data_IF_103185694155
#
_entry.id   IF_103185694155
#
_cell.length_a   1.000
_cell.length_b   1.000
_cell.length_c   1.000
_cell.angle_alpha   90.00
_cell.angle_beta   90.00
_cell.angle_gamma   90.00
#
_symmetry.space_group_name_H-M   'P 1'
#
loop_
_entity.id
_entity.type
_entity.pdbx_description
1 polymer ?
#
# COMPACT_ATOMS: atom_id res chain seq x y z
N UNK A 1 8.29 -36.46 12.67
CA UNK A 1 7.20 -37.66 12.02
C UNK A 1 7.99 -37.19 10.50
N UNK A 2 8.92 -38.37 10.00
CA UNK A 2 9.20 -38.21 8.66
C UNK A 2 7.90 -38.48 7.84
N UNK A 3 7.82 -37.43 6.92
CA UNK A 3 6.85 -37.72 6.29
C UNK A 3 7.15 -38.57 4.86
N UNK A 4 6.76 -39.68 5.25
CA UNK A 4 7.07 -40.40 3.61
C UNK A 4 6.64 -39.89 2.26
N UNK A 5 8.27 -39.88 1.44
CA UNK A 5 7.55 -39.71 0.22
C UNK A 5 7.94 -40.39 -0.83
N UNK A 6 7.55 -41.81 -0.44
CA UNK A 6 7.65 -42.96 -1.67
C UNK A 6 6.41 -42.86 -2.68
N UNK A 7 6.04 -41.86 -3.57
CA UNK A 7 4.85 -42.01 -4.04
C UNK A 7 5.75 -41.70 -5.26
N UNK A 8 5.68 -42.41 -6.47
CA UNK A 8 6.79 -41.98 -7.90
C UNK A 8 5.74 -40.85 -8.66
N UNK A 9 4.67 -40.81 -8.18
CA UNK A 9 4.02 -39.67 -8.94
C UNK A 9 3.34 -37.98 -8.11
N UNK A 10 4.20 -37.94 -7.12
CA UNK A 10 4.20 -37.32 -5.56
C UNK A 10 4.71 -36.21 -6.61
N UNK A 11 6.21 -36.48 -7.16
CA UNK A 11 7.34 -35.56 -7.55
C UNK A 11 6.80 -34.39 -8.53
N UNK A 12 5.82 -34.67 -9.20
CA UNK A 12 5.41 -33.66 -10.22
C UNK A 12 4.23 -33.37 -9.93
N UNK A 13 3.60 -33.60 -9.14
CA UNK A 13 2.73 -32.66 -8.30
C UNK A 13 2.94 -31.82 -7.29
N UNK A 14 4.04 -32.00 -6.90
CA UNK A 14 4.59 -30.99 -5.78
C UNK A 14 4.89 -30.42 -6.54
N UNK A 15 5.63 -30.48 -7.76
CA UNK A 15 6.43 -29.58 -8.39
C UNK A 15 5.94 -28.66 -9.67
N UNK A 16 4.49 -29.20 -9.77
CA UNK A 16 3.62 -27.94 -10.21
C UNK A 16 3.21 -26.89 -9.24
N UNK A 17 2.94 -27.79 -7.86
CA UNK A 17 2.31 -27.12 -6.72
C UNK A 17 3.55 -25.68 -6.56
N UNK A 18 4.48 -25.95 -6.25
CA UNK A 18 5.62 -25.30 -6.41
C UNK A 18 5.80 -24.01 -7.47
N UNK A 19 5.96 -24.22 -8.71
CA UNK A 19 5.96 -23.76 -9.89
C UNK A 19 4.61 -22.96 -10.29
N UNK A 20 3.35 -23.40 -9.96
CA UNK A 20 2.42 -22.76 -9.27
C UNK A 20 2.84 -21.65 -8.44
N UNK A 21 3.15 -21.72 -7.59
CA UNK A 21 3.41 -21.11 -6.30
C UNK A 21 4.49 -20.17 -6.79
N UNK A 22 5.48 -20.40 -7.37
CA UNK A 22 6.47 -19.78 -8.19
C UNK A 22 6.03 -18.29 -9.08
N UNK A 23 5.10 -18.94 -9.81
CA UNK A 23 4.40 -18.31 -10.43
C UNK A 23 3.50 -17.08 -10.09
N UNK A 24 2.79 -17.47 -8.79
CA UNK A 24 1.84 -16.75 -8.27
C UNK A 24 2.55 -15.86 -7.27
N UNK A 25 3.68 -16.01 -6.92
CA UNK A 25 4.52 -15.43 -6.13
C UNK A 25 5.10 -14.26 -6.96
N UNK A 26 5.91 -14.43 -8.45
CA UNK A 26 6.52 -14.05 -9.23
C UNK A 26 5.18 -13.01 -10.20
N UNK A 27 4.09 -13.91 -10.54
CA UNK A 27 3.29 -13.28 -11.17
C UNK A 27 2.39 -12.37 -10.72
N UNK A 28 2.00 -12.36 -9.83
CA UNK A 28 1.45 -11.11 -8.86
C UNK A 28 1.98 -10.45 -8.48
N UNK A 29 3.13 -9.97 -8.69
CA UNK A 29 4.26 -8.99 -8.70
C UNK A 29 4.43 -7.86 -10.17
N UNK A 30 4.31 -8.82 -11.12
CA UNK A 30 4.24 -8.57 -12.57
C UNK A 30 3.06 -7.96 -13.26
N UNK A 31 2.13 -8.78 -12.82
CA UNK A 31 0.83 -8.15 -13.29
C UNK A 31 -0.28 -7.71 -12.46
N UNK A 32 0.41 -7.08 -11.43
CA UNK A 32 -0.81 -6.36 -10.48
C UNK A 32 0.28 -4.94 -11.09
N UNK A 33 1.01 -4.35 -11.43
CA UNK A 33 1.87 -3.17 -12.03
C UNK A 33 2.12 -2.51 -11.12
N UNK A 34 2.55 -2.65 -9.98
CA UNK A 34 3.51 -1.97 -8.78
C UNK A 34 4.60 -3.15 -8.38
N UNK A 35 5.20 -2.85 -9.81
CA UNK A 35 6.83 -3.38 -10.16
C UNK A 35 7.25 -3.95 -11.55
N UNK A 36 7.28 -3.12 -12.78
CA UNK A 36 7.53 -3.83 -13.79
C UNK A 36 6.98 -3.06 -15.44
N UNK A 37 7.25 -1.79 -15.39
CA UNK A 37 7.80 -1.11 -16.20
C UNK A 37 8.09 0.73 -15.94
N UNK A 38 9.27 0.95 -15.25
CA UNK A 38 9.64 1.78 -14.88
C UNK A 38 11.30 1.51 -15.82
N UNK A 39 11.31 1.35 -16.73
CA UNK A 39 12.52 1.06 -17.34
C UNK A 39 13.13 2.76 -17.25
N UNK A 40 14.28 3.23 -16.13
CA UNK A 40 15.15 4.15 -16.35
C UNK A 40 14.36 5.69 -15.95
N UNK A 41 13.67 5.85 -15.10
CA UNK A 41 12.57 7.13 -14.87
C UNK A 41 12.01 7.50 -13.34
N UNK A 42 12.51 8.96 -12.89
CA UNK A 42 12.82 9.23 -11.43
C UNK A 42 13.23 8.69 -10.62
N UNK A 43 13.62 7.35 -10.35
CA UNK A 43 14.48 6.68 -9.54
C UNK A 43 15.88 6.80 -9.33
N UNK A 44 16.35 6.94 -10.64
CA UNK A 44 17.75 6.58 -11.13
C UNK A 44 18.33 7.84 -11.15
N UNK A 45 17.55 9.13 -12.39
CA UNK A 45 17.87 10.38 -12.52
C UNK A 45 18.07 11.25 -10.58
N UNK A 46 17.54 10.61 -9.92
CA UNK A 46 17.86 10.74 -8.22
C UNK A 46 18.97 9.90 -7.38
N UNK A 47 19.71 9.06 -8.14
CA UNK A 47 20.69 8.18 -8.12
C UNK A 47 22.08 9.25 -8.31
N UNK A 48 22.15 9.51 -9.69
CA UNK A 48 23.10 10.35 -10.24
C UNK A 48 23.38 11.43 -9.29
N UNK A 49 22.57 12.25 -8.94
CA UNK A 49 23.32 13.35 -7.66
C UNK A 49 23.16 13.52 -6.49
N UNK A 50 23.28 11.76 -6.33
CA UNK A 50 23.64 11.55 -4.90
C UNK A 50 24.84 11.47 -4.69
N UNK A 51 25.33 13.13 -4.28
CA UNK A 51 26.00 13.82 -3.04
C UNK A 51 24.78 13.56 -2.02
N UNK A 52 25.37 12.03 -1.64
CA UNK A 52 23.90 12.03 0.08
C UNK A 52 24.00 12.71 0.93
N UNK A 53 24.36 14.02 1.07
CA UNK A 53 24.36 15.44 1.92
C UNK A 53 23.68 16.27 1.68
N UNK A 54 23.94 16.40 0.18
CA UNK A 54 23.29 18.50 0.13
C UNK A 54 22.55 18.08 -0.45
N UNK A 55 21.72 16.71 -0.90
CA UNK A 55 19.96 16.43 -1.71
C UNK A 55 19.54 16.36 -0.20
N UNK A 56 19.55 15.96 0.71
CA UNK A 56 18.76 15.68 2.13
C UNK A 56 18.56 17.17 2.86
N UNK A 57 19.54 17.74 2.58
CA UNK A 57 19.57 19.12 3.50
C UNK A 57 19.35 20.42 2.37
N UNK A 58 19.04 20.51 1.01
CA UNK A 58 17.96 20.88 0.44
C UNK A 58 16.58 20.93 0.17
N UNK A 59 16.40 19.14 0.50
CA UNK A 59 14.55 19.00 0.56
C UNK A 59 14.12 19.30 2.33
N UNK A 60 15.18 19.57 2.94
CA UNK A 60 14.83 19.90 4.50
C UNK A 60 14.64 21.23 4.35
N UNK A 61 16.00 21.83 3.44
CA UNK A 61 15.42 23.32 3.85
C UNK A 61 13.68 23.61 2.53
N UNK A 62 13.59 23.11 2.12
CA UNK A 62 12.15 22.81 1.20
C UNK A 62 10.78 23.31 1.93
N UNK A 63 11.47 21.48 2.84
CA UNK A 63 10.33 21.71 3.75
C UNK A 63 9.95 22.48 4.81
N UNK A 64 11.57 23.11 5.61
CA UNK A 64 11.12 24.43 6.59
C UNK A 64 10.28 25.67 5.77
N UNK A 65 10.42 26.06 4.42
CA UNK A 65 10.32 27.08 3.83
C UNK A 65 8.31 26.84 3.58
N UNK A 66 8.35 25.35 3.21
CA UNK A 66 6.73 24.97 2.91
C UNK A 66 6.31 25.16 4.11
N UNK A 67 6.59 24.69 5.45
CA UNK A 67 6.01 24.82 6.71
C UNK A 67 5.42 26.04 6.80
N UNK A 68 6.55 27.13 7.15
CA UNK A 68 6.34 28.55 7.38
C UNK A 68 5.69 29.15 6.37
N UNK A 69 5.39 28.58 5.10
CA UNK A 69 4.49 29.05 4.47
C UNK A 69 3.18 28.88 4.12
N UNK A 70 3.67 27.41 5.11
CA UNK A 70 1.59 26.82 5.11
C UNK A 70 1.54 27.17 6.63
N UNK A 71 2.35 27.77 7.55
CA UNK A 71 1.77 28.51 9.15
C UNK A 71 1.38 29.51 8.65
N UNK A 72 1.91 30.37 7.65
CA UNK A 72 1.43 32.09 7.52
C UNK A 72 0.46 32.39 6.76
N UNK A 73 -0.39 31.04 6.03
CA UNK A 73 -1.30 30.51 5.57
C UNK A 73 -1.98 29.61 5.94
N UNK A 74 -2.75 29.40 7.10
CA UNK A 74 -3.26 28.02 7.40
C UNK A 74 -4.55 27.47 6.79
N UNK A 75 -4.66 28.22 5.86
CA UNK A 75 -6.13 27.48 5.11
C UNK A 75 -6.16 27.53 3.68
N UNK A 76 -4.78 28.13 3.10
CA UNK A 76 -4.59 27.63 1.48
C UNK A 76 -4.12 26.43 1.49
N UNK A 77 -4.95 25.52 0.43
CA UNK A 77 -4.64 24.23 0.70
C UNK A 77 -3.35 23.95 -0.70
N UNK A 78 -3.34 24.77 -1.26
CA UNK A 78 -2.02 24.64 -2.08
C UNK A 78 -0.99 24.52 -1.33
N UNK A 79 -0.29 25.32 -0.10
CA UNK A 79 0.54 24.82 0.64
C UNK A 79 0.40 23.79 1.22
N UNK A 80 -0.57 23.57 1.59
CA UNK A 80 -0.83 22.23 2.82
C UNK A 80 -0.47 20.90 1.98
N UNK A 81 -0.99 20.77 0.55
CA UNK A 81 -0.68 20.02 -0.48
C UNK A 81 0.71 19.67 -0.58
N UNK A 82 1.45 20.95 -0.72
CA UNK A 82 2.69 21.09 -1.29
C UNK A 82 3.28 20.46 -0.10
N UNK A 83 3.16 21.11 0.97
CA UNK A 83 4.14 20.92 2.38
C UNK A 83 3.93 18.90 2.33
N UNK A 84 2.81 18.40 2.51
CA UNK A 84 2.30 16.60 2.49
C UNK A 84 3.52 15.92 1.42
N UNK A 85 2.87 16.42 0.18
CA UNK A 85 3.88 16.08 -0.68
C UNK A 85 5.58 16.06 -0.32
N UNK A 86 5.94 16.92 0.00
CA UNK A 86 7.33 17.28 0.14
C UNK A 86 7.92 16.26 1.69
N UNK A 87 7.19 16.29 2.72
CA UNK A 87 7.37 15.29 3.81
C UNK A 87 7.35 13.92 2.79
N UNK A 88 6.70 13.12 2.24
CA UNK A 88 6.68 12.32 2.13
C UNK A 88 7.49 11.75 1.37
N UNK A 89 8.25 13.00 0.30
CA UNK A 89 9.23 12.82 -0.33
C UNK A 89 10.37 12.41 0.62
N UNK A 90 10.39 13.36 1.50
CA UNK A 90 11.74 12.93 2.43
C UNK A 90 11.65 11.64 3.22
N UNK A 91 11.07 11.52 3.73
CA UNK A 91 9.96 10.02 4.25
C UNK A 91 11.15 8.88 3.45
N UNK A 92 10.80 9.25 1.86
CA UNK A 92 11.53 8.41 1.32
C UNK A 92 13.21 8.16 1.46
N UNK A 93 13.64 9.41 1.98
CA UNK A 93 15.39 9.80 1.46
C UNK A 93 16.10 9.25 2.65
N UNK A 94 17.52 8.62 2.32
CA UNK A 94 18.68 8.11 3.45
C UNK A 94 18.02 6.74 4.34
N UNK A 95 18.10 7.23 5.36
CA UNK A 95 17.72 6.10 6.17
C UNK A 95 16.06 6.09 6.53
N UNK A 96 15.09 6.86 5.72
CA UNK A 96 13.67 7.18 6.34
C UNK A 96 13.00 5.48 5.26
N UNK A 97 13.96 5.40 4.23
CA UNK A 97 13.25 3.85 3.74
C UNK A 97 14.33 2.86 4.04
N UNK A 98 13.83 1.41 4.45
CA UNK A 98 14.29 0.43 4.44
C UNK A 98 14.03 -0.31 3.20
N UNK A 99 14.85 -0.11 1.99
CA UNK A 99 14.86 -0.80 0.45
C UNK A 99 14.90 -2.67 0.93
N UNK A 100 15.29 -3.17 1.92
CA UNK A 100 15.26 -4.59 1.93
C UNK A 100 14.09 -5.03 2.91
N UNK A 101 13.53 -4.66 3.62
CA UNK A 101 12.12 -4.64 4.02
C UNK A 101 10.98 -4.13 3.13
N UNK A 102 11.36 -3.12 2.29
CA UNK A 102 10.31 -2.62 1.62
C UNK A 102 8.75 -1.62 2.43
N UNK A 103 10.03 -1.09 3.41
CA UNK A 103 8.45 -0.66 4.79
C UNK A 103 9.72 1.07 5.01
N UNK A 104 9.08 1.63 5.41
CA UNK A 104 9.35 3.38 6.23
C UNK A 104 10.33 3.06 7.00
N UNK A 105 11.50 3.19 7.47
CA UNK A 105 12.34 2.90 8.95
C UNK A 105 11.30 4.03 9.90
N UNK A 106 11.75 4.13 11.11
CA UNK A 106 11.06 4.55 12.43
C UNK A 106 11.50 6.33 12.01
N UNK A 107 12.74 6.53 11.69
CA UNK A 107 12.72 7.68 10.50
C UNK A 107 11.45 8.63 9.90
N UNK A 108 11.62 7.33 9.01
CA UNK A 108 10.60 7.86 7.56
C UNK A 108 9.33 7.96 8.20
N UNK A 109 8.83 7.21 8.93
CA UNK A 109 7.60 6.96 9.56
C UNK A 109 7.22 8.45 10.24
N UNK A 110 8.24 9.18 10.91
CA UNK A 110 8.00 10.23 11.63
C UNK A 110 7.85 11.06 10.46
N UNK A 111 8.85 11.47 9.50
CA UNK A 111 8.30 12.13 8.39
C UNK A 111 6.86 11.75 7.19
N UNK A 112 6.66 10.87 7.36
CA UNK A 112 5.40 10.13 6.95
C UNK A 112 3.63 11.07 7.88
N UNK A 113 4.30 10.97 9.43
CA UNK A 113 3.22 11.55 10.39
C UNK A 113 3.10 12.82 9.77
N UNK A 114 4.18 13.52 9.61
CA UNK A 114 4.07 15.11 9.11
C UNK A 114 3.71 15.50 8.14
N UNK A 115 3.43 14.73 6.66
CA UNK A 115 3.17 14.56 5.57
C UNK A 115 1.61 14.36 6.09
N UNK A 116 0.78 13.27 6.58
CA UNK A 116 -0.50 13.14 7.03
C UNK A 116 -1.03 14.13 7.58
N UNK A 117 -0.78 14.96 8.97
CA UNK A 117 -1.10 15.81 9.11
C UNK A 117 -0.76 16.98 8.17
N UNK A 118 -0.44 17.41 7.62
CA UNK A 118 -0.93 18.01 6.54
C UNK A 118 -1.57 17.88 5.52
N UNK A 119 -1.75 16.44 4.98
CA UNK A 119 -3.00 16.43 4.60
C UNK A 119 -4.18 16.78 4.78
N UNK A 120 -3.95 15.90 6.45
CA UNK A 120 -5.70 15.69 7.23
C UNK A 120 -5.86 17.77 6.95
N UNK A 121 -5.28 18.13 7.40
CA UNK A 121 -5.77 19.71 7.14
C UNK A 121 -5.71 20.47 6.11
N UNK A 122 -5.45 20.44 4.92
CA UNK A 122 -5.24 20.02 3.37
C UNK A 122 -7.38 19.73 3.42
N UNK A 123 -7.50 18.48 3.34
CA UNK A 123 -8.97 17.70 3.69
C UNK A 123 -9.73 18.57 4.44
N UNK A 124 -9.33 18.93 5.70
CA UNK A 124 -10.55 19.96 6.34
C UNK A 124 -10.94 20.84 5.99
N UNK A 125 -10.34 21.76 4.86
CA UNK A 125 -10.48 22.73 4.10
C UNK A 125 -11.40 22.38 3.25
N UNK A 126 -11.92 20.84 2.73
CA UNK A 126 -12.94 20.92 1.92
C UNK A 126 -12.57 21.44 0.64
N UNK A 127 -11.60 20.54 -0.36
CA UNK A 127 -11.43 21.44 -1.48
C UNK A 127 -12.07 20.68 -2.48
N UNK A 128 -12.61 21.46 -3.14
CA UNK A 128 -13.41 20.75 -4.48
C UNK A 128 -13.27 20.05 -5.27
N UNK A 129 -11.79 20.15 -5.33
CA UNK A 129 -10.89 18.94 -6.16
C UNK A 129 -9.41 18.44 -5.64
N UNK A 130 -9.98 17.89 -4.57
CA UNK A 130 -8.98 17.26 -3.89
C UNK A 130 -7.51 16.40 -5.20
N UNK A 131 -5.77 16.51 -4.40
CA UNK A 131 -5.28 16.58 -5.56
C UNK A 131 -4.94 15.54 -5.64
N UNK A 132 -5.36 14.58 -6.42
CA UNK A 132 -4.99 12.93 -6.32
C UNK A 132 -3.85 12.39 -6.16
N UNK A 133 -2.62 13.40 -6.87
CA UNK A 133 -1.29 12.95 -6.95
C UNK A 133 -1.17 12.86 -5.73
N UNK A 134 -1.07 13.53 -5.35
CA UNK A 134 -1.30 14.01 -3.15
C UNK A 134 -1.78 12.31 -2.66
N UNK A 135 -3.14 12.65 -3.29
CA UNK A 135 -3.92 11.09 -2.62
C UNK A 135 -3.11 10.20 -2.52
N UNK A 136 -2.89 10.13 -3.84
CA UNK A 136 -2.14 8.31 -4.54
C UNK A 136 -0.89 8.47 -3.33
N UNK A 137 0.25 9.38 -2.92
CA UNK A 137 1.35 8.99 -2.41
C UNK A 137 0.68 8.76 -0.25
N UNK A 138 -0.24 9.06 -0.33
CA UNK A 138 -1.02 9.19 0.86
C UNK A 138 -1.43 7.68 1.11
N UNK A 139 -2.08 6.88 -0.12
CA UNK A 139 -2.92 5.81 -0.12
C UNK A 139 -0.75 4.63 0.43
N UNK A 140 0.27 5.23 -0.12
CA UNK A 140 1.15 4.52 -0.01
C UNK A 140 1.70 4.66 1.64
N UNK A 141 1.46 6.13 2.35
CA UNK A 141 2.07 6.82 3.43
C UNK A 141 1.04 5.80 4.99
N UNK A 142 -0.54 5.94 3.86
CA UNK A 142 -1.59 5.40 5.10
C UNK A 142 -0.91 3.68 4.68
N UNK A 143 -0.81 2.86 3.73
CA UNK A 143 -0.35 1.49 3.88
C UNK A 143 0.34 0.88 4.88
N UNK A 144 0.53 -0.31 4.56
CA UNK A 144 1.17 -1.21 5.80
C UNK A 144 2.61 -0.79 5.60
N UNK A 145 3.20 -0.59 4.89
CA UNK A 145 4.43 -0.26 4.63
C UNK A 145 4.86 0.81 5.21
N UNK A 146 4.14 1.45 5.76
CA UNK A 146 4.34 2.92 6.10
C UNK A 146 3.36 3.76 7.73
N UNK A 147 2.52 4.11 7.66
CA UNK A 147 1.62 4.20 8.67
C UNK A 147 0.76 3.32 9.30
N UNK A 148 0.65 2.26 8.62
CA UNK A 148 -0.13 1.25 8.68
C UNK A 148 -1.69 2.11 8.79
N UNK A 149 -2.29 3.05 8.90
CA UNK A 149 -3.74 3.55 8.81
C UNK A 149 -4.63 3.09 7.74
N UNK A 150 -5.23 2.22 7.57
CA UNK A 150 -5.76 1.26 6.51
C UNK A 150 -6.89 2.27 6.16
N UNK A 151 -7.59 2.69 6.98
CA UNK A 151 -9.32 3.13 6.87
C UNK A 151 -8.74 4.55 5.88
N UNK A 152 -7.27 5.41 6.40
CA UNK A 152 -7.29 6.45 5.98
C UNK A 152 -6.34 6.28 4.36
N UNK A 153 -5.82 5.32 4.48
CA UNK A 153 -5.82 4.60 2.99
C UNK A 153 -6.60 4.36 2.02
N UNK A 154 -7.43 3.64 2.63
CA UNK A 154 -8.88 3.45 2.16
C UNK A 154 -9.39 5.27 1.45
N UNK A 155 -9.76 6.10 2.36
CA UNK A 155 -10.50 7.20 1.90
C UNK A 155 -9.28 7.89 1.25
N UNK A 156 -7.72 8.08 0.68
CA UNK A 156 -7.07 8.61 0.50
C UNK A 156 -7.30 7.86 -1.25
N UNK A 157 -7.52 6.45 -1.70
CA UNK A 157 -7.78 5.91 -2.55
C UNK A 157 -8.91 6.16 -3.36
N UNK A 158 -9.80 6.32 -2.61
CA UNK A 158 -11.70 6.80 -2.79
C UNK A 158 -11.37 8.15 -3.84
N UNK A 159 -10.03 9.33 -2.82
CA UNK A 159 -10.11 10.27 -4.04
C UNK A 159 -9.67 9.77 -5.50
N UNK A 160 -8.28 8.82 -5.49
CA UNK A 160 -7.62 8.73 -6.35
C UNK A 160 -8.63 7.78 -7.64
N UNK A 161 -9.41 7.44 -7.19
CA UNK A 161 -10.10 6.36 -7.94
C UNK A 161 -11.49 7.71 -8.42
N UNK A 162 -12.03 8.67 -7.57
CA UNK A 162 -12.88 9.76 -7.79
C UNK A 162 -12.47 10.59 -9.15
N UNK A 163 -11.01 11.01 -9.02
CA UNK A 163 -10.60 11.73 -9.62
C UNK A 163 -10.37 11.37 -11.35
N UNK A 164 -9.87 10.26 -11.26
CA UNK A 164 -9.38 9.70 -12.37
C UNK A 164 -10.21 9.45 -13.64
N UNK A 165 -10.47 9.68 -14.67
CA UNK A 165 -11.14 9.92 -16.40
C UNK A 165 -10.28 8.95 -16.53
N UNK A 166 -10.29 8.29 -17.60
CA UNK A 166 -11.83 7.58 -17.19
C UNK A 166 -11.67 6.48 -16.42
N UNK A 167 -12.61 6.26 -15.59
CA UNK A 167 -12.53 5.03 -14.10
C UNK A 167 -11.92 3.86 -15.04
N UNK A 168 -11.42 3.56 -14.04
CA UNK A 168 -9.90 2.54 -14.30
C UNK A 168 -10.64 1.11 -13.49
N UNK A 169 -11.02 0.11 -13.65
CA UNK A 169 -10.84 -1.45 -13.09
C UNK A 169 -10.29 -1.51 -12.23
N UNK A 170 -8.61 -1.54 -12.49
CA UNK A 170 -7.67 -1.87 -11.39
C UNK A 170 -7.81 -1.21 -10.67
N UNK A 171 -8.23 0.10 -10.47
CA UNK A 171 -8.10 1.37 -9.22
C UNK A 171 -9.15 0.99 -8.36
N UNK A 172 -10.04 0.90 -8.40
CA UNK A 172 -11.36 0.03 -7.88
C UNK A 172 -11.26 -1.46 -7.38
N UNK A 173 -10.26 -2.25 -8.20
CA UNK A 173 -9.83 -3.14 -7.32
C UNK A 173 -9.18 -3.03 -6.28
N UNK A 174 -8.12 -2.12 -6.26
CA UNK A 174 -7.03 -2.15 -5.54
C UNK A 174 -7.66 -1.22 -4.22
N UNK A 175 -9.08 -0.41 -4.43
CA UNK A 175 -9.59 0.32 -3.19
C UNK A 175 -9.80 -1.02 -2.70
N UNK A 176 -10.85 -2.03 -3.43
CA UNK A 176 -11.43 -3.11 -3.18
C UNK A 176 -10.63 -3.72 -1.76
N UNK A 177 -9.31 -3.95 -2.35
CA UNK A 177 -8.51 -4.85 -1.68
C UNK A 177 -8.37 -4.08 -0.35
N UNK A 178 -7.69 -2.86 -0.45
CA UNK A 178 -7.34 -1.67 0.49
C UNK A 178 -8.85 -1.84 1.88
N UNK A 179 -9.68 -1.75 1.62
CA UNK A 179 -11.09 -2.20 1.77
C UNK A 179 -11.23 -3.03 3.13
N UNK A 180 -10.99 -4.36 2.35
CA UNK A 180 -10.92 -5.30 2.86
C UNK A 180 -9.97 -5.13 3.86
N UNK A 181 -8.78 -5.49 3.91
CA UNK A 181 -7.58 -5.02 4.94
C UNK A 181 -7.79 -4.01 5.76
N UNK A 182 -8.65 -3.01 5.80
CA UNK A 182 -9.26 -1.80 6.44
C UNK A 182 -10.37 -2.52 7.23
N UNK A 183 -10.94 -3.54 7.11
CA UNK A 183 -12.40 -4.47 7.81
C UNK A 183 -13.79 -3.35 7.35
N UNK A 184 -13.24 -2.90 6.23
CA UNK A 184 -14.76 -2.01 5.48
C UNK A 184 -15.13 -3.12 4.70
N UNK A 185 -15.43 -4.13 4.83
CA UNK A 185 -16.35 -5.06 3.62
C UNK A 185 -16.99 -4.94 2.89
N UNK A 186 -18.18 -4.00 3.14
CA UNK A 186 -18.98 -3.46 2.56
C UNK A 186 -18.59 -2.50 1.56
N UNK A 187 -17.59 -1.36 1.51
CA UNK A 187 -17.19 -0.70 0.94
C UNK A 187 -15.89 -1.58 -0.50
N UNK A 188 -15.47 -2.31 0.45
CA UNK A 188 -15.08 -3.44 -0.25
C UNK A 188 -15.36 -4.26 -1.46
N UNK A 189 -16.71 -4.94 -1.02
CA UNK A 189 -17.55 -5.68 -1.90
C UNK A 189 -18.36 -4.58 -3.21
N UNK A 190 -18.73 -2.94 -3.12
CA UNK A 190 -18.68 -2.20 -3.73
C UNK A 190 -17.94 -1.79 -4.62
N UNK A 191 -16.48 -1.53 -4.21
CA UNK A 191 -15.82 -1.40 -5.37
C UNK A 191 -15.09 -2.82 -5.91
N UNK A 192 -15.26 -4.09 -5.49
CA UNK A 192 -14.95 -4.74 -6.59
C UNK A 192 -15.92 -4.95 -7.28
N UNK A 193 -17.63 -5.17 -7.43
CA UNK A 193 -18.44 -4.81 -8.38
C UNK A 193 -18.01 -3.76 -9.54
N UNK A 194 -17.45 -2.63 -9.06
CA UNK A 194 -17.61 -1.53 -9.99
C UNK A 194 -16.28 -1.69 -10.94
N UNK A 195 -15.03 -3.01 -10.31
CA UNK A 195 -13.76 -3.18 -10.90
C UNK A 195 -14.16 -3.87 -11.93
N UNK A 196 -15.14 -5.24 -11.67
CA UNK A 196 -15.51 -5.81 -12.27
C UNK A 196 -16.81 -5.59 -13.67
N UNK A 197 -17.60 -4.44 -13.06
CA UNK A 197 -17.72 -3.97 -14.43
C UNK A 197 -16.99 -3.62 -14.99
N UNK A 198 -16.48 -2.40 -14.98
CA UNK A 198 -15.21 -1.98 -15.73
C UNK A 198 -13.55 -2.81 -16.38
N UNK A 199 -14.31 -4.26 -16.05
CA UNK A 199 -12.97 -4.81 -16.38
C UNK A 199 -13.50 -5.49 -17.35
N UNK A 200 -12.35 -6.01 -18.71
CA UNK A 200 -12.87 -6.56 -19.96
C UNK A 200 -13.42 -7.85 -19.54
N UNK A 201 -14.25 -8.74 -20.53
CA UNK A 201 -14.88 -9.58 -20.67
C UNK A 201 -14.25 -10.75 -20.31
N UNK A 202 -12.87 -10.70 -20.89
CA UNK A 202 -11.80 -12.24 -20.61
C UNK A 202 -11.01 -11.79 -19.06
N UNK A 203 -11.36 -10.77 -18.85
CA UNK A 203 -10.67 -10.73 -17.47
C UNK A 203 -11.14 -11.07 -16.03
N UNK A 204 -12.68 -10.35 -16.32
CA UNK A 204 -13.74 -10.45 -15.14
C UNK A 204 -13.75 -11.95 -14.22
N UNK A 205 -13.66 -12.92 -14.97
CA UNK A 205 -13.36 -14.11 -14.17
C UNK A 205 -12.28 -14.31 -13.01
N UNK A 206 -11.05 -14.12 -13.52
CA UNK A 206 -10.00 -13.86 -13.28
C UNK A 206 -9.73 -12.42 -12.00
N UNK A 207 -9.98 -11.50 -11.86
CA UNK A 207 -10.09 -10.39 -11.37
C UNK A 207 -11.31 -11.01 -10.08
N UNK A 208 -12.53 -11.64 -10.46
CA UNK A 208 -13.77 -11.40 -9.50
C UNK A 208 -12.69 -13.04 -8.29
N UNK A 209 -11.71 -14.00 -8.76
CA UNK A 209 -11.63 -14.66 -8.46
C UNK A 209 -9.94 -13.92 -7.17
N UNK A 210 -9.40 -13.17 -7.72
CA UNK A 210 -8.22 -12.94 -7.14
C UNK A 210 -9.14 -11.60 -5.55
N UNK A 211 -10.19 -10.63 -6.02
CA UNK A 211 -10.95 -10.31 -4.92
C UNK A 211 -11.59 -10.94 -3.84
N UNK A 212 -12.02 -12.40 -4.80
CA UNK A 212 -12.50 -13.26 -3.54
C UNK A 212 -11.10 -13.66 -2.43
N UNK A 213 -9.94 -13.96 -3.27
CA UNK A 213 -9.48 -14.49 -2.22
C UNK A 213 -8.76 -13.36 -1.28
N UNK A 214 -8.65 -12.11 -1.89
CA UNK A 214 -8.05 -10.77 -0.93
C UNK A 214 -8.94 -11.33 0.21
N UNK A 215 -10.84 -11.05 -0.17
CA UNK A 215 -11.96 -10.37 1.05
C UNK A 215 -11.17 -11.53 2.05
N UNK A 216 -10.97 -13.00 1.64
CA UNK A 216 -11.16 -14.08 2.69
C UNK A 216 -9.75 -14.02 3.28
N UNK A 217 -8.58 -12.99 2.84
CA UNK A 217 -7.40 -13.51 3.34
C UNK A 217 -7.00 -12.54 4.40
N UNK A 218 -8.16 -10.73 4.45
CA UNK A 218 -8.12 -10.25 4.61
C UNK A 218 -9.24 -10.63 6.28
N UNK A 219 -9.90 -11.25 5.94
CA UNK A 219 -10.93 -11.28 7.35
C UNK A 219 -10.19 -12.78 8.23
N UNK A 220 -9.49 -13.79 7.12
CA UNK A 220 -8.69 -14.31 8.09
C UNK A 220 -7.31 -13.31 8.99
N UNK A 221 -6.71 -12.59 8.30
CA UNK A 221 -5.90 -11.83 9.44
C UNK A 221 -6.51 -11.17 10.52
N UNK A 222 -7.79 -10.72 10.09
CA UNK A 222 -8.67 -9.84 10.92
C UNK A 222 -9.41 -10.60 12.14
N UNK A 223 -9.44 -12.02 12.22
CA UNK A 223 -9.93 -12.86 12.66
C UNK A 223 -9.29 -12.61 14.01
N UNK A 224 -10.16 -12.37 15.52
CA UNK A 224 -9.48 -12.13 16.82
C UNK A 224 -8.73 -13.70 17.28
N UNK A 225 -7.46 -13.23 17.72
CA UNK A 225 -7.16 -14.68 18.03
C UNK A 225 -7.78 -15.08 18.75
N UNK A 226 -8.56 -16.11 18.93
CA UNK A 226 -9.73 -16.75 19.71
C UNK A 226 -8.75 -17.84 20.00
N UNK A 227 -8.03 -17.96 21.65
CA UNK A 227 -7.49 -18.78 22.43
C UNK A 227 -6.67 -20.17 21.71
N UNK A 228 -5.57 -19.64 21.76
CA UNK A 228 -4.51 -20.96 21.87
C UNK A 228 -4.61 -22.20 22.35
N UNK A 229 -5.01 -23.33 22.13
CA UNK A 229 -5.58 -24.54 22.05
C UNK A 229 -4.85 -24.99 23.79
N UNK A 230 -5.64 -24.89 24.99
CA UNK A 230 -4.66 -24.99 26.25
C UNK A 230 -3.80 -26.53 26.25
N UNK A 231 -2.60 -26.83 25.60
CA UNK A 231 -1.52 -27.93 25.90
C UNK A 231 -2.57 -28.92 27.36
N UNK A 232 -2.48 -29.63 26.58
CA UNK A 232 -2.84 -30.81 27.49
C UNK A 232 -1.64 -31.10 28.64
N UNK A 233 -2.08 -30.61 29.62
CA UNK A 233 -0.67 -30.95 31.00
C UNK A 233 -0.10 -32.33 30.94
N UNK A 234 0.59 -32.83 31.15
CA UNK A 234 0.96 -34.01 30.82
C UNK A 234 0.84 -34.39 32.41
N UNK A 235 0.57 -36.13 32.42
CA UNK A 235 0.35 -36.44 33.64
C UNK A 235 1.74 -36.44 34.22
N UNK A 236 1.72 -36.48 35.94
CA UNK A 236 2.90 -36.84 36.66
C UNK A 236 2.96 -38.10 36.47
N UNK A 237 4.10 -38.76 36.13
CA UNK A 237 4.61 -40.01 36.77
C UNK A 237 4.95 -40.26 37.73
N UNK A 238 4.82 -41.46 37.88
CA UNK A 238 5.00 -42.32 39.42
C UNK A 238 6.40 -42.93 39.59
#
# INVERSE_FOLDING_TARGET
>A
MLFDLRGRGRRRTVQAVYLTLALLLGGGLVLFGIGGDVQGGLFDAFREDSQGTQASDQIERQIDRAEAAAAASPRDPRRLAALARLRYQAAGIGSGFDQNAGTFTQEGRTKLRGAAQAWERYLALEPENPDDRVAGLMVQAYGPGGLNQLGKAVRAQEIVTEQREPPSSNLFAQLAVLSYQADQTRKGDLAADRALELAEKSERSLLRQQLEQAKTQATAQNAPQGSTPAQPAAPPGG
#
